data_IF_973573437901
#
_entry.id   IF_973573437901
#
_cell.length_a   1.000
_cell.length_b   1.000
_cell.length_c   1.000
_cell.angle_alpha   90.00
_cell.angle_beta   90.00
_cell.angle_gamma   90.00
#
_symmetry.space_group_name_H-M   'P 1'
#
loop_
_entity.id
_entity.type
_entity.pdbx_description
1 polymer ?
#
# COMPACT_ATOMS: atom_id res chain seq x y z
N UNK A 1 -13.48 -12.37 7.94
CA UNK A 1 -12.77 -11.64 7.48
C UNK A 1 -13.43 -10.41 7.15
N UNK A 2 -12.67 -9.20 6.97
CA UNK A 2 -13.07 -7.85 6.86
C UNK A 2 -13.15 -7.28 5.94
N UNK A 3 -13.14 -8.06 4.81
CA UNK A 3 -13.10 -7.40 3.36
C UNK A 3 -14.52 -7.02 2.82
N UNK A 4 -15.54 -7.46 3.28
CA UNK A 4 -16.98 -7.11 2.74
C UNK A 4 -17.55 -5.64 3.93
N UNK A 5 -16.04 -5.39 4.66
CA UNK A 5 -16.41 -3.94 5.59
C UNK A 5 -15.65 -2.78 4.54
N UNK A 6 -14.66 -2.95 3.91
CA UNK A 6 -13.82 -2.47 3.04
C UNK A 6 -14.01 -1.78 1.51
N UNK A 7 -14.33 -3.37 1.07
CA UNK A 7 -14.75 -3.29 -0.06
C UNK A 7 -16.12 -2.98 -0.84
N UNK A 8 -16.46 -2.04 -0.49
CA UNK A 8 -18.03 -1.70 -0.95
C UNK A 8 -17.71 -0.81 -2.49
N UNK A 9 -16.65 -1.06 -2.94
CA UNK A 9 -16.95 -0.73 -4.47
C UNK A 9 -15.90 -1.33 -5.55
N UNK A 10 -16.14 -2.52 -6.32
CA UNK A 10 -15.38 -2.56 -6.91
C UNK A 10 -14.79 -2.74 -8.14
N UNK A 11 -15.00 -1.74 -8.26
CA UNK A 11 -14.62 -1.09 -10.02
C UNK A 11 -14.29 0.97 -9.65
N UNK A 12 -13.37 1.06 -10.62
CA UNK A 12 -13.02 2.32 -10.43
C UNK A 12 -14.06 3.43 -10.84
N UNK A 13 -15.09 2.88 -11.44
CA UNK A 13 -16.46 3.88 -11.93
C UNK A 13 -17.49 3.99 -10.87
N UNK A 14 -17.49 2.86 -10.10
CA UNK A 14 -17.72 2.75 -8.81
C UNK A 14 -17.46 4.28 -7.97
N UNK A 15 -16.11 3.80 -7.54
CA UNK A 15 -15.05 4.47 -6.27
C UNK A 15 -14.96 5.98 -6.73
N UNK A 16 -15.36 6.78 -8.64
CA UNK A 16 -14.99 7.55 -8.94
C UNK A 16 -16.52 8.71 -8.85
N UNK A 17 -17.80 7.65 -8.38
CA UNK A 17 -18.58 8.93 -8.21
C UNK A 17 -18.77 8.87 -6.23
N UNK A 18 -18.04 8.01 -5.35
CA UNK A 18 -18.29 8.62 -4.03
C UNK A 18 -16.62 9.73 -3.80
N UNK A 19 -16.42 10.70 -4.66
CA UNK A 19 -15.68 11.82 -4.09
C UNK A 19 -15.47 12.40 -2.96
N UNK A 20 -14.75 12.47 -1.54
CA UNK A 20 -14.61 13.23 -0.87
C UNK A 20 -15.19 14.84 -1.15
N UNK A 21 -15.73 15.61 -0.33
CA UNK A 21 -16.09 17.03 -0.76
C UNK A 21 -15.06 17.97 -0.55
N UNK A 22 -13.67 17.32 0.36
CA UNK A 22 -12.00 18.12 0.45
C UNK A 22 -11.62 18.22 -0.26
N UNK A 23 -11.49 16.98 -1.67
CA UNK A 23 -10.60 16.19 -2.82
C UNK A 23 -10.89 17.25 -4.06
N UNK A 24 -10.12 17.48 -4.89
CA UNK A 24 -10.43 18.04 -6.21
C UNK A 24 -10.51 17.02 -7.20
N UNK A 25 -11.73 17.56 -8.38
CA UNK A 25 -11.97 16.09 -9.16
C UNK A 25 -10.63 15.87 -9.82
N UNK A 26 -9.73 16.39 -9.69
CA UNK A 26 -8.63 15.99 -10.64
C UNK A 26 -7.65 15.08 -9.79
N UNK A 27 -7.17 15.80 -8.43
CA UNK A 27 -6.76 14.66 -7.25
C UNK A 27 -7.34 13.14 -7.02
N UNK A 28 -8.80 13.55 -7.20
CA UNK A 28 -9.60 12.02 -6.99
C UNK A 28 -9.44 11.26 -7.70
N UNK A 29 -9.44 11.48 -9.22
CA UNK A 29 -9.29 10.40 -10.19
C UNK A 29 -7.82 9.95 -10.48
N UNK A 30 -6.90 11.01 -9.98
CA UNK A 30 -5.92 10.40 -9.93
C UNK A 30 -5.54 9.29 -8.79
N UNK A 31 -6.02 9.81 -7.68
CA UNK A 31 -5.99 8.82 -6.38
C UNK A 31 -6.62 7.40 -6.77
N UNK A 32 -7.74 7.41 -7.46
CA UNK A 32 -8.18 6.12 -7.73
C UNK A 32 -7.39 5.22 -8.72
N UNK A 33 -7.00 5.67 -9.68
CA UNK A 33 -6.10 5.39 -10.73
C UNK A 33 -4.79 4.96 -10.50
N UNK A 34 -4.59 5.97 -9.56
CA UNK A 34 -3.13 5.05 -8.69
C UNK A 34 -3.33 4.08 -7.85
N UNK A 35 -4.47 3.89 -6.70
CA UNK A 35 -4.18 2.79 -5.79
C UNK A 35 -5.23 1.60 -6.88
N UNK A 36 -5.82 2.18 -7.85
CA UNK A 36 -5.96 0.94 -8.52
C UNK A 36 -4.99 0.56 -9.82
N UNK A 37 -3.99 0.99 -9.84
CA UNK A 37 -2.98 0.35 -10.39
C UNK A 37 -1.67 -0.81 -10.17
N UNK A 38 -1.53 -1.83 -10.30
CA UNK A 38 -0.22 -2.66 -9.97
C UNK A 38 0.72 -2.35 -9.71
N UNK A 39 1.08 -0.87 -9.63
CA UNK A 39 2.01 -0.36 -8.83
C UNK A 39 1.65 0.19 -7.60
N UNK A 40 0.75 0.74 -7.08
CA UNK A 40 0.33 0.73 -5.93
C UNK A 40 -0.25 -0.81 -5.04
N UNK A 41 -0.91 -1.52 -5.77
CA UNK A 41 -1.47 -2.73 -5.47
C UNK A 41 -0.45 -3.62 -5.29
N UNK A 42 0.77 -3.70 -5.85
CA UNK A 42 2.37 -3.71 -5.46
C UNK A 42 3.09 -3.67 -4.86
N UNK A 43 2.63 -3.75 -3.88
CA UNK A 43 3.39 -4.11 -2.62
C UNK A 43 3.57 -5.94 -2.95
N UNK A 44 3.80 -5.57 -4.11
CA UNK A 44 4.27 -7.01 -4.72
C UNK A 44 5.57 -7.34 -5.07
N UNK A 45 6.35 -7.93 -4.92
CA UNK A 45 8.14 -8.22 -5.51
C UNK A 45 7.82 -7.97 -7.18
N UNK A 46 8.91 -7.43 -7.96
CA UNK A 46 8.97 -7.53 -9.56
C UNK A 46 8.65 -8.87 -9.69
N UNK A 47 8.58 -10.03 -9.48
CA UNK A 47 8.29 -10.93 -9.69
C UNK A 47 6.19 -11.29 -9.70
N UNK A 48 5.95 -10.70 -9.28
CA UNK A 48 4.11 -10.38 -8.60
C UNK A 48 3.79 -11.20 -7.62
N UNK A 49 4.68 -11.83 -7.14
CA UNK A 49 4.49 -12.36 -5.60
C UNK A 49 4.58 -11.32 -4.29
N UNK A 50 3.55 -11.12 -3.75
CA UNK A 50 3.16 -10.54 -2.25
C UNK A 50 4.04 -10.97 -1.52
N UNK A 51 4.67 -10.08 -1.20
CA UNK A 51 5.67 -10.07 0.65
C UNK A 51 5.16 -10.88 1.51
N UNK A 52 5.40 -11.50 2.08
CA UNK A 52 5.08 -11.88 3.51
C UNK A 52 5.25 -10.80 4.61
N UNK A 53 4.39 -11.31 5.45
CA UNK A 53 4.42 -10.07 6.95
C UNK A 53 5.75 -9.41 6.96
N UNK A 54 7.14 -10.89 6.98
CA UNK A 54 8.50 -10.15 7.65
C UNK A 54 9.14 -9.64 6.47
N UNK A 55 9.04 -9.61 5.63
CA UNK A 55 9.16 -9.09 4.31
C UNK A 55 8.95 -7.17 4.11
N UNK A 56 7.61 -7.26 4.33
CA UNK A 56 6.94 -6.10 4.57
C UNK A 56 7.07 -5.52 5.57
N UNK A 57 7.51 -6.21 6.73
CA UNK A 57 8.19 -5.48 7.59
C UNK A 57 9.39 -4.86 7.49
N UNK A 58 10.18 -5.50 6.55
CA UNK A 58 11.47 -5.08 6.21
C UNK A 58 11.70 -4.14 5.18
N UNK A 59 10.78 -4.32 4.21
CA UNK A 59 10.24 -2.89 3.16
C UNK A 59 9.88 -1.37 3.95
N UNK A 60 9.25 -1.58 5.12
CA UNK A 60 8.73 -0.39 5.77
C UNK A 60 8.96 0.59 6.30
N UNK A 61 10.62 -0.51 7.28
CA UNK A 61 11.34 0.12 8.57
C UNK A 61 12.86 -0.21 7.56
N UNK A 62 13.41 0.20 6.96
CA UNK A 62 14.16 0.47 6.11
C UNK A 62 14.41 1.87 5.00
N UNK A 63 14.86 2.55 5.55
CA UNK A 63 15.56 3.85 5.23
C UNK A 63 15.85 3.85 4.00
N UNK A 64 15.87 4.80 2.84
CA UNK A 64 16.28 4.96 1.47
C UNK A 64 17.92 4.67 0.90
N UNK A 65 18.36 4.45 2.24
CA UNK A 65 20.19 4.17 2.49
C UNK A 65 20.08 2.75 2.84
N UNK A 66 19.36 2.44 2.78
CA UNK A 66 19.63 0.58 3.06
C UNK A 66 19.26 0.61 5.00
N UNK A 67 19.58 1.35 5.54
CA UNK A 67 19.44 1.11 7.24
C UNK A 67 17.86 1.07 7.44
N UNK A 68 18.20 0.36 8.84
CA UNK A 68 16.98 0.18 9.79
C UNK A 68 16.58 1.84 10.07
N UNK A 69 15.24 1.90 10.54
CA UNK A 69 14.88 3.40 10.68
C UNK A 69 14.65 3.36 12.47
N UNK A 70 15.05 2.28 12.74
CA UNK A 70 15.11 2.74 14.26
C UNK A 70 15.94 1.42 14.77
N UNK A 71 16.18 1.43 16.30
CA UNK A 71 17.13 -0.13 16.72
C UNK A 71 16.29 -0.82 17.12
N UNK A 72 15.31 -0.94 17.45
CA UNK A 72 13.98 -1.67 17.37
C UNK A 72 13.35 -2.70 16.06
N UNK A 73 13.70 -2.14 14.93
CA UNK A 73 13.23 -2.67 13.56
C UNK A 73 14.88 -3.41 13.41
N UNK A 74 15.97 -2.56 13.80
CA UNK A 74 17.29 -3.52 13.54
C UNK A 74 17.42 -4.79 14.16
N UNK A 75 16.80 -4.59 15.74
CA UNK A 75 16.42 -5.64 16.87
C UNK A 75 15.66 -7.15 15.84
N UNK A 76 14.72 -6.41 15.09
CA UNK A 76 13.44 -7.47 14.83
C UNK A 76 14.37 -7.74 13.67
N UNK A 77 14.90 -7.11 12.52
CA UNK A 77 15.40 -7.96 11.31
C UNK A 77 16.55 -9.02 11.70
N UNK A 78 17.41 -8.42 12.97
CA UNK A 78 18.50 -9.74 12.84
C UNK A 78 18.02 -10.53 13.43
N UNK A 79 16.99 -10.53 14.53
CA UNK A 79 16.60 -11.78 15.18
C UNK A 79 15.73 -12.66 14.72
N UNK A 80 15.54 -12.62 13.31
CA UNK A 80 14.44 -13.48 12.39
C UNK A 80 14.43 -13.83 11.43
#
# INVERSE_FOLDING_TARGET
MKAKYYDCWHTDGERLKHKPPFVSNADWKWLVYFWSSKKAQGQLRDDGIQPNRIEMFKLTNTCKNGTPVDEASHEIMVNN
#
